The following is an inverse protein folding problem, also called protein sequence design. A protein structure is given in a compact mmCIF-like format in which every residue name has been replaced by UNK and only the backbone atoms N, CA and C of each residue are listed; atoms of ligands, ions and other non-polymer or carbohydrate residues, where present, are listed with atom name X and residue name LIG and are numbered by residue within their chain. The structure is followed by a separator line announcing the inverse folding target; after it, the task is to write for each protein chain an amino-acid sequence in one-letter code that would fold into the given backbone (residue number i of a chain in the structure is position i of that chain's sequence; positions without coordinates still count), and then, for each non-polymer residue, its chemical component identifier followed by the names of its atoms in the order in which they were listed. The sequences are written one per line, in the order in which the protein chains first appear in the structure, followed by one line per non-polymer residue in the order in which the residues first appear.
data_IF_120102182432
#
_entry.id   IF_120102182432
#
_cell.length_a   1.000
_cell.length_b   1.000
_cell.length_c   1.000
_cell.angle_alpha   90.00
_cell.angle_beta   90.00
_cell.angle_gamma   90.00
#
_symmetry.space_group_name_H-M   'P 1'
#
loop_
_entity.id
_entity.type
_entity.pdbx_description
1 polymer ?
#
# COMPACT_ATOMS: atom_id res chain seq x y z
N UNK A 1 0.20 -3.49 35.42
CA UNK A 1 -0.11 -4.82 34.44
C UNK A 1 -1.44 -3.78 33.71
N UNK A 2 -2.37 -3.11 34.58
CA UNK A 2 -3.22 -2.14 33.91
C UNK A 2 -2.58 -0.96 33.27
N UNK A 3 -1.39 -0.47 33.53
CA UNK A 3 -0.79 0.48 32.64
C UNK A 3 -0.51 0.13 31.35
N UNK A 4 -0.10 -0.72 30.94
CA UNK A 4 0.66 -1.53 30.29
C UNK A 4 -0.67 -1.76 28.96
N UNK A 5 -2.06 -2.26 29.42
CA UNK A 5 -3.16 -2.83 28.94
C UNK A 5 -3.30 -1.18 28.21
N UNK A 6 -3.56 -0.27 29.33
CA UNK A 6 -3.93 1.10 28.98
C UNK A 6 -2.79 1.85 27.88
N UNK A 7 -2.05 1.29 27.76
CA UNK A 7 -0.85 2.32 26.94
C UNK A 7 -1.35 0.92 25.63
N UNK A 8 -1.40 0.23 25.32
CA UNK A 8 -1.72 -1.02 23.88
C UNK A 8 -2.69 -0.48 23.48
N UNK A 9 -4.12 -0.18 24.39
CA UNK A 9 -5.23 0.64 23.87
C UNK A 9 -4.95 1.63 22.73
N UNK A 10 -4.23 2.36 23.89
CA UNK A 10 -4.14 3.58 22.42
C UNK A 10 -3.13 3.88 21.75
N UNK A 11 -2.48 3.17 21.79
CA UNK A 11 -1.72 2.42 20.33
C UNK A 11 -2.27 1.88 19.11
N UNK A 12 -3.17 1.08 19.71
CA UNK A 12 -4.15 0.62 18.80
C UNK A 12 -5.04 1.53 17.90
N UNK A 13 -5.72 2.24 19.04
CA UNK A 13 -6.72 3.56 18.14
C UNK A 13 -5.32 4.82 17.39
N UNK A 14 -4.28 5.14 17.95
CA UNK A 14 -3.41 6.06 17.33
C UNK A 14 -3.41 5.19 15.76
N UNK A 15 -2.88 4.25 15.85
CA UNK A 15 -2.32 3.29 14.70
C UNK A 15 -3.34 3.38 14.10
N UNK A 16 -4.42 2.49 14.19
CA UNK A 16 -5.92 2.37 13.13
C UNK A 16 -6.13 3.81 12.72
N UNK A 17 -6.18 4.81 13.58
CA UNK A 17 -7.20 6.23 13.45
C UNK A 17 -6.16 6.80 12.28
N UNK A 18 -4.45 6.68 12.57
CA UNK A 18 -3.89 7.14 10.98
C UNK A 18 -4.22 6.60 9.95
N UNK A 19 -4.34 5.10 10.09
CA UNK A 19 -4.09 4.05 8.97
C UNK A 19 -5.44 4.35 8.18
N UNK A 20 -6.61 4.52 9.11
CA UNK A 20 -7.57 4.70 8.72
C UNK A 20 -8.08 5.76 7.74
N UNK A 21 -7.46 7.13 8.77
CA UNK A 21 -7.79 8.20 8.30
C UNK A 21 -6.89 8.35 7.15
N UNK A 22 -5.90 8.17 7.13
CA UNK A 22 -5.34 8.36 5.63
C UNK A 22 -5.83 7.67 4.80
N UNK A 23 -6.45 6.31 4.55
CA UNK A 23 -6.63 5.58 3.58
C UNK A 23 -8.07 6.28 3.01
N UNK A 24 -8.99 6.86 4.34
CA UNK A 24 -10.33 8.02 4.02
C UNK A 24 -10.13 9.41 3.33
N UNK A 25 -9.10 9.60 3.63
CA UNK A 25 -8.61 11.08 2.75
C UNK A 25 -7.66 10.80 1.44
N UNK A 26 -7.05 9.83 1.19
CA UNK A 26 -6.27 9.74 -0.12
C UNK A 26 -7.14 9.58 -1.26
N UNK A 27 -8.52 9.23 -1.34
CA UNK A 27 -9.01 9.66 -2.26
C UNK A 27 -9.01 11.53 -3.17
N UNK A 28 -9.23 12.39 -1.79
CA UNK A 28 -9.23 13.64 -2.34
C UNK A 28 -7.20 13.96 -3.13
N UNK A 29 -6.47 13.27 -2.76
CA UNK A 29 -5.08 13.78 -3.05
C UNK A 29 -5.33 14.00 -4.70
N UNK A 30 -4.72 15.20 -5.28
CA UNK A 30 -4.16 15.39 -6.12
C UNK A 30 -3.79 14.38 -7.49
N UNK A 31 -4.43 13.85 -8.33
CA UNK A 31 -3.59 12.69 -9.24
C UNK A 31 -2.24 13.27 -9.68
N UNK A 32 -2.29 14.61 -10.11
CA UNK A 32 -1.04 15.13 -10.56
C UNK A 32 0.55 14.56 -10.08
N UNK A 33 0.60 14.72 -8.96
CA UNK A 33 1.73 13.97 -7.78
C UNK A 33 2.14 12.62 -8.35
N UNK A 34 0.48 11.84 -8.92
CA UNK A 34 0.81 10.30 -8.32
C UNK A 34 1.11 9.92 -9.94
N UNK A 35 1.52 10.35 -11.45
CA UNK A 35 1.62 10.55 -12.16
C UNK A 35 3.18 9.50 -12.51
N UNK A 36 4.34 10.28 -11.26
CA UNK A 36 5.15 9.75 -11.08
C UNK A 36 5.50 8.91 -10.75
N UNK A 37 6.90 7.65 -10.57
CA UNK A 37 7.62 7.24 -9.20
C UNK A 37 8.07 8.03 -8.22
N UNK A 38 7.97 8.94 -7.16
CA UNK A 38 8.52 9.10 -6.32
C UNK A 38 9.44 8.73 -5.41
N UNK A 39 10.32 8.50 -4.42
CA UNK A 39 10.47 7.47 -3.76
C UNK A 39 9.71 7.68 -2.30
N UNK A 40 9.05 6.51 -1.99
CA UNK A 40 9.79 5.06 -1.65
C UNK A 40 9.35 4.41 -2.86
N UNK A 41 8.50 5.01 -4.30
CA UNK A 41 7.61 3.93 -4.99
C UNK A 41 8.46 3.39 -5.93
N UNK A 42 9.79 4.07 -6.15
CA UNK A 42 10.79 3.14 -6.89
C UNK A 42 10.96 2.09 -7.18
N UNK A 43 10.76 0.83 -8.20
CA UNK A 43 10.98 -0.46 -8.09
C UNK A 43 12.48 -1.21 -7.34
N UNK A 44 12.70 -1.52 -6.73
CA UNK A 44 14.12 -2.15 -6.61
C UNK A 44 14.81 -2.80 -7.89
N UNK A 45 15.67 -3.15 -7.77
CA UNK A 45 16.42 -3.66 -9.26
C UNK A 45 15.99 -5.71 -9.11
N UNK A 46 15.82 -5.59 -7.75
CA UNK A 46 15.78 -7.04 -7.36
C UNK A 46 14.06 -7.43 -7.44
N UNK A 47 13.18 -6.14 -7.75
CA UNK A 47 12.05 -6.66 -7.71
C UNK A 47 11.28 -6.62 -8.76
N UNK A 48 12.24 -8.32 -9.49
CA UNK A 48 11.31 -8.46 -10.78
C UNK A 48 10.31 -9.59 -10.44
N UNK A 49 9.51 -9.74 -11.92
CA UNK A 49 8.66 -10.58 -12.06
C UNK A 49 8.86 -11.55 -11.51
N UNK A 50 10.21 -12.54 -11.66
CA UNK A 50 10.35 -13.55 -11.41
C UNK A 50 10.29 -13.53 -9.45
N UNK A 51 10.58 -12.70 -8.59
CA UNK A 51 10.91 -12.06 -7.14
C UNK A 51 9.88 -12.26 -6.93
N UNK A 52 7.76 -11.42 -7.51
CA UNK A 52 7.14 -11.52 -7.02
C UNK A 52 6.26 -13.14 -7.27
N UNK A 53 6.33 -13.84 -8.76
CA UNK A 53 5.79 -15.14 -8.51
C UNK A 53 6.80 -15.75 -7.13
N UNK A 54 7.67 -16.37 -6.93
CA UNK A 54 8.39 -16.82 -5.53
C UNK A 54 7.44 -16.45 -4.74
N UNK A 55 7.13 -15.33 -4.31
CA UNK A 55 6.08 -14.76 -3.18
C UNK A 55 4.90 -15.04 -3.28
N UNK A 56 4.42 -15.36 -4.43
CA UNK A 56 2.91 -16.62 -4.69
C UNK A 56 2.33 -14.92 -4.92
N UNK A 57 2.35 -13.74 -5.13
CA UNK A 57 1.58 -12.63 -4.65
C UNK A 57 0.45 -12.74 -5.61
N UNK A 58 0.04 -12.94 -6.46
CA UNK A 58 -1.15 -13.59 -6.61
C UNK A 58 -2.08 -14.11 -5.86
N UNK A 59 -1.42 -15.61 -4.85
CA UNK A 59 -2.55 -16.24 -3.98
C UNK A 59 -2.57 -15.44 -2.54
N UNK A 60 -1.50 -14.44 -2.40
CA UNK A 60 -1.45 -13.89 -1.72
C UNK A 60 -2.48 -12.90 -1.71
N UNK A 61 -2.74 -11.99 -2.63
CA UNK A 61 -3.77 -11.60 -3.00
C UNK A 61 -5.25 -12.17 -2.97
N UNK A 62 -5.28 -13.14 -3.42
CA UNK A 62 -6.73 -13.87 -3.05
C UNK A 62 -7.35 -14.16 -1.97
N UNK A 63 -6.54 -14.12 -0.77
CA UNK A 63 -6.35 -14.18 0.79
C UNK A 63 -6.82 -13.15 1.58
N UNK A 64 -6.64 -11.96 1.04
CA UNK A 64 -6.48 -10.42 1.38
C UNK A 64 -7.76 -9.86 1.18
N UNK A 65 -8.45 -9.28 2.10
CA UNK A 65 -9.54 -8.51 2.22
C UNK A 65 -9.70 -6.97 1.23
N UNK A 66 -10.29 -6.75 0.32
CA UNK A 66 -10.42 -5.84 -0.56
C UNK A 66 -11.08 -4.67 0.49
N UNK A 67 -10.32 -4.05 0.51
CA UNK A 67 -10.43 -2.66 1.37
C UNK A 67 -10.51 -1.14 1.02
N UNK A 68 -9.69 -1.16 -0.58
CA UNK A 68 -9.68 -0.06 -1.44
C UNK A 68 -11.04 0.33 -1.77
N UNK A 69 -11.93 -0.59 -2.33
CA UNK A 69 -13.23 -0.10 -2.46
C UNK A 69 -14.11 0.52 -1.88
N UNK A 70 -14.17 0.32 -0.25
CA UNK A 70 -14.80 0.69 0.13
C UNK A 70 -14.58 2.35 0.72
N UNK A 71 -13.08 2.48 0.58
CA UNK A 71 -12.75 4.12 0.62
C UNK A 71 -12.89 4.46 -0.67
N UNK A 72 -13.68 4.34 -1.83
CA UNK A 72 -13.83 5.04 -3.37
C UNK A 72 -12.59 4.60 -4.25
N UNK A 73 -11.84 3.60 -3.81
CA UNK A 73 -10.66 3.32 -4.82
C UNK A 73 -11.12 2.64 -5.84
N UNK A 74 -10.38 1.98 -6.63
CA UNK A 74 -10.84 1.36 -7.97
C UNK A 74 -10.66 -0.07 -7.03
N UNK A 75 -11.85 -1.14 -7.61
CA UNK A 75 -12.09 -2.23 -7.02
C UNK A 75 -11.39 -3.38 -8.17
N UNK A 76 -10.15 -4.70 -7.09
CA UNK A 76 -9.30 -5.07 -7.56
C UNK A 76 -9.57 -5.91 -9.01
N UNK A 77 -10.80 -6.18 -8.97
CA UNK A 77 -11.93 -7.15 -9.97
C UNK A 77 -11.95 -6.08 -11.51
N UNK A 78 -11.93 -4.86 -11.11
CA UNK A 78 -11.76 -3.92 -12.46
C UNK A 78 -10.57 -4.08 -13.16
N UNK A 79 -10.13 -5.13 -13.92
CA UNK A 79 -8.86 -4.64 -14.49
C UNK A 79 -9.04 -3.69 -15.66
N UNK A 80 -8.15 -3.00 -16.08
CA UNK A 80 -8.65 -1.66 -16.99
C UNK A 80 -8.51 -1.86 -18.43
N UNK A 81 -9.23 -1.39 -18.88
CA UNK A 81 -9.15 -1.81 -20.30
C UNK A 81 -8.13 -1.71 -21.13
N UNK A 82 -7.69 -2.68 -22.20
CA UNK A 82 -6.69 -2.13 -23.43
C UNK A 82 -6.52 -0.90 -23.82
N UNK A 83 -6.88 -0.18 -23.20
CA UNK A 83 -6.77 1.50 -23.52
C UNK A 83 -5.46 2.30 -22.49
N UNK A 84 -4.73 2.53 -23.08
CA UNK A 84 -3.46 3.30 -22.55
C UNK A 84 -3.62 4.26 -21.39
N UNK A 85 -5.27 5.12 -21.46
CA UNK A 85 -5.59 5.91 -20.65
C UNK A 85 -6.04 5.14 -19.64
N UNK A 86 -6.88 4.43 -19.62
CA UNK A 86 -7.02 3.68 -18.34
C UNK A 86 -5.98 2.91 -17.82
N UNK A 87 -5.58 2.54 -18.23
CA UNK A 87 -4.45 2.12 -17.65
C UNK A 87 -3.38 3.18 -16.38
N UNK A 88 -3.24 4.18 -17.22
CA UNK A 88 -3.16 5.59 -16.45
C UNK A 88 -3.48 5.76 -15.51
N UNK A 89 -4.94 6.26 -15.62
CA UNK A 89 -5.99 6.12 -13.95
C UNK A 89 -5.30 5.04 -13.35
N UNK A 90 -5.54 4.02 -13.91
CA UNK A 90 -5.16 2.89 -12.71
C UNK A 90 -3.81 2.55 -11.97
N UNK A 91 -2.44 3.22 -12.59
CA UNK A 91 -1.57 3.57 -12.22
C UNK A 91 -1.62 4.20 -10.80
N UNK A 92 -2.42 5.59 -11.10
CA UNK A 92 -2.79 6.55 -10.18
C UNK A 92 -3.45 5.99 -8.71
N UNK A 93 -4.16 5.01 -9.27
CA UNK A 93 -4.82 4.84 -7.61
C UNK A 93 -3.91 3.53 -7.36
N UNK A 94 -3.45 2.62 -8.12
CA UNK A 94 -2.25 2.20 -7.39
C UNK A 94 -0.78 2.19 -6.34
N UNK A 95 -0.28 4.01 -6.97
CA UNK A 95 0.05 4.52 -6.32
C UNK A 95 -0.23 5.28 -4.97
N UNK A 96 -1.44 5.52 -5.10
CA UNK A 96 -2.33 6.24 -3.90
C UNK A 96 -2.29 5.58 -3.00
N UNK A 97 -2.85 3.70 -3.41
CA UNK A 97 -2.95 3.25 -2.22
C UNK A 97 -1.78 2.12 -1.73
N UNK A 98 -0.32 2.43 -2.80
CA UNK A 98 1.06 2.16 -2.03
C UNK A 98 1.36 3.37 -1.35
N UNK A 99 1.14 4.63 -1.09
CA UNK A 99 1.53 5.78 -0.51
C UNK A 99 0.68 5.49 0.58
N UNK A 100 -0.72 5.26 0.69
CA UNK A 100 -1.35 4.87 2.19
C UNK A 100 -0.93 3.40 3.01
N UNK A 101 -0.36 2.64 2.53
CA UNK A 101 0.65 1.55 3.02
C UNK A 101 2.19 2.30 3.57
N UNK A 102 2.41 2.92 2.77
CA UNK A 102 4.13 3.24 2.98
C UNK A 102 3.65 4.51 4.49
N UNK A 103 2.75 5.27 4.60
CA UNK A 103 2.22 6.13 5.27
C UNK A 103 2.03 5.66 7.16
N UNK A 104 0.75 4.57 7.29
CA UNK A 104 0.42 4.07 7.41
C UNK A 104 1.77 2.41 8.07
N UNK A 105 3.09 2.15 7.67
CA UNK A 105 3.71 1.85 8.08
C UNK A 105 4.09 2.81 8.76
N UNK A 106 4.83 4.11 8.82
CA UNK A 106 5.03 4.74 9.86
C UNK A 106 4.17 5.29 10.76
N UNK A 107 2.94 4.92 10.78
CA UNK A 107 2.34 4.99 12.06
C UNK A 107 2.23 5.03 13.28
N UNK A 108 3.60 3.89 13.80
CA UNK A 108 4.70 3.89 15.15
C UNK A 108 5.02 4.62 15.39
N UNK A 109 5.13 6.19 14.83
CA UNK A 109 6.21 7.41 15.35
C UNK A 109 5.53 7.97 16.42
N UNK A 110 4.22 8.12 16.08
CA UNK A 110 3.93 9.06 17.29
C UNK A 110 3.61 8.18 18.85
N UNK A 111 3.53 7.05 18.95
CA UNK A 111 3.66 5.83 19.93
C UNK A 111 4.77 5.86 20.77
N UNK A 112 6.22 5.87 19.65
CA UNK A 112 7.54 5.84 20.18
C UNK A 112 8.33 6.92 21.07
N UNK A 113 7.27 8.08 21.09
CA UNK A 113 7.10 9.50 22.50
C UNK A 113 6.92 8.97 23.30
N UNK A 114 6.11 8.63 23.77
CA UNK A 114 5.57 8.01 25.20
C UNK A 114 6.04 6.23 25.52
N UNK A 115 5.78 5.83 24.53
CA UNK A 115 5.86 4.27 24.79
C UNK A 115 7.52 3.69 25.58
N UNK A 116 7.55 2.62 25.93
CA UNK A 116 9.16 1.99 26.10
C UNK A 116 9.07 1.39 24.85
N UNK A 117 10.56 1.01 24.86
CA UNK A 117 10.99 0.85 23.55
C UNK A 117 10.22 -0.96 22.61
N UNK A 118 10.37 -1.74 23.68
CA UNK A 118 10.17 -3.09 23.56
C UNK A 118 8.87 -2.95 23.07
N UNK A 119 7.39 -2.17 23.79
CA UNK A 119 6.20 -2.25 23.18
C UNK A 119 6.10 -1.23 21.67
N UNK A 120 7.14 -0.18 21.38
CA UNK A 120 7.17 0.45 19.81
C UNK A 120 7.68 -0.65 18.84
N UNK A 121 8.71 -1.93 19.31
CA UNK A 121 9.39 -2.68 18.76
C UNK A 121 8.02 -3.55 18.23
N UNK A 122 6.84 -4.02 18.87
CA UNK A 122 6.08 -4.84 18.77
C UNK A 122 5.12 -4.11 18.07
N UNK A 123 4.70 -2.73 18.35
CA UNK A 123 3.75 -1.72 16.67
C UNK A 123 4.69 -2.44 15.63
N UNK A 124 5.79 -1.58 15.50
CA UNK A 124 6.47 -1.82 14.34
C UNK A 124 6.77 -2.96 13.76
N UNK A 125 6.61 -4.16 14.20
CA UNK A 125 6.61 -5.52 13.89
C UNK A 125 5.36 -5.43 13.05
N UNK A 126 4.14 -5.36 14.13
CA UNK A 126 2.94 -5.39 13.74
C UNK A 126 2.56 -4.86 12.34
N UNK A 127 3.15 -3.85 11.93
CA UNK A 127 2.49 -2.71 11.07
C UNK A 127 3.39 -3.33 9.64
N UNK A 128 4.64 -3.64 10.03
CA UNK A 128 5.47 -4.63 9.43
C UNK A 128 4.78 -5.53 8.24
N UNK A 129 4.44 -5.81 9.23
CA UNK A 129 3.69 -7.41 9.31
C UNK A 129 2.34 -7.26 7.94
N UNK A 130 1.42 -6.41 8.67
CA UNK A 130 0.38 -5.85 8.09
C UNK A 130 0.28 -5.09 6.52
N UNK A 131 1.01 -4.53 6.74
CA UNK A 131 1.50 -3.36 5.19
C UNK A 131 2.23 -4.07 4.16
N UNK A 132 3.38 -5.39 4.74
CA UNK A 132 4.44 -5.75 3.67
C UNK A 132 3.44 -5.72 2.94
N UNK A 133 2.11 -7.34 2.84
CA UNK A 133 2.03 -8.00 1.85
C UNK A 133 1.21 -7.37 0.94
N UNK A 134 0.22 -6.06 1.34
CA UNK A 134 -0.13 -5.19 0.19
C UNK A 134 0.85 -4.22 -0.53
N UNK A 135 1.71 -4.12 -0.20
CA UNK A 135 2.86 -3.02 -0.32
C UNK A 135 3.57 -4.11 -2.29
N UNK A 136 3.29 -5.35 -1.72
CA UNK A 136 4.03 -6.16 -2.35
C UNK A 136 3.18 -6.35 -3.13
N UNK A 137 1.97 -6.83 -3.58
CA UNK A 137 0.78 -6.98 -4.39
C UNK A 137 0.52 -5.22 -5.21
N UNK A 138 0.56 -4.31 -4.60
CA UNK A 138 0.48 -3.26 -5.36
C UNK A 138 1.72 -3.08 -5.92
N UNK A 139 2.83 -3.82 -5.63
CA UNK A 139 4.45 -3.00 -6.72
C UNK A 139 4.10 -4.23 -7.77
N UNK A 140 4.08 -5.42 -7.84
CA UNK A 140 3.39 -6.64 -8.41
C UNK A 140 2.89 -5.93 -9.59
N UNK A 141 1.30 -5.25 -9.37
CA UNK A 141 0.21 -5.06 -9.84
C UNK A 141 1.08 -3.54 -10.72
N UNK A 142 1.48 -2.89 -10.00
CA UNK A 142 1.98 -1.69 -10.77
C UNK A 142 3.15 -2.23 -11.65
N UNK A 143 3.91 -2.87 -11.89
CA UNK A 143 5.30 -3.73 -12.59
C UNK A 143 4.37 -4.12 -13.84
N UNK A 144 2.66 -4.90 -13.72
CA UNK A 144 2.36 -5.64 -14.60
C UNK A 144 2.25 -4.13 -15.65
N UNK A 145 1.47 -3.69 -15.04
CA UNK A 145 0.57 -2.31 -15.77
C UNK A 145 1.14 -1.77 -16.60
N UNK A 146 2.72 -1.12 -15.94
CA UNK A 146 4.02 -0.44 -16.72
C UNK A 146 3.94 -1.20 -18.04
N UNK A 147 4.54 -2.16 -17.55
CA UNK A 147 5.06 -3.48 -18.71
C UNK A 147 3.60 -3.37 -19.81
N UNK A 148 2.47 -3.75 -19.22
CA UNK A 148 1.42 -4.10 -20.50
C UNK A 148 1.67 -2.29 -21.13
N UNK A 149 1.33 -1.30 -20.76
CA UNK A 149 1.65 -0.11 -21.42
C UNK A 149 2.35 0.08 -22.41
N UNK A 150 4.12 -0.03 -21.70
CA UNK A 150 4.97 -0.18 -22.53
C UNK A 150 4.23 -1.14 -24.19
N UNK A 151 4.02 -2.21 -24.21
CA UNK A 151 4.11 -3.11 -25.53
C UNK A 151 2.75 -2.38 -26.23
N UNK A 152 1.93 -1.97 -25.67
CA UNK A 152 0.67 -1.40 -26.27
C UNK A 152 1.22 0.10 -27.21
N UNK A 153 2.12 0.83 -26.37
CA UNK A 153 2.65 1.90 -27.24
C UNK A 153 3.77 1.33 -28.38
N UNK A 154 4.61 0.26 -28.04
CA UNK A 154 5.34 -0.54 -29.33
C UNK A 154 4.43 -1.18 -30.07
N UNK A 155 3.36 -1.10 -30.21
CA UNK A 155 2.70 -1.61 -30.82
C UNK A 155 1.35 -0.87 -31.88
N UNK A 156 2.13 0.60 -31.81
CA UNK A 156 1.17 1.85 -32.19
C UNK A 156 2.48 2.49 -33.18
#
# INVERSE_FOLDING_TARGET
MLYLVFLILIDIVIVAGISIGVGAWAPRWHGAWLTKDYWPLHLAPWESPKFFRALKTKKLAEHLPELGSTFGGAAKNQLPGRNAAEIDGYLVELRRAEWVHWISLFSWIPIAFFNPWYLTLLFILILISGNTPFLLILRNNRQRLTALKRRLQSDT
#
